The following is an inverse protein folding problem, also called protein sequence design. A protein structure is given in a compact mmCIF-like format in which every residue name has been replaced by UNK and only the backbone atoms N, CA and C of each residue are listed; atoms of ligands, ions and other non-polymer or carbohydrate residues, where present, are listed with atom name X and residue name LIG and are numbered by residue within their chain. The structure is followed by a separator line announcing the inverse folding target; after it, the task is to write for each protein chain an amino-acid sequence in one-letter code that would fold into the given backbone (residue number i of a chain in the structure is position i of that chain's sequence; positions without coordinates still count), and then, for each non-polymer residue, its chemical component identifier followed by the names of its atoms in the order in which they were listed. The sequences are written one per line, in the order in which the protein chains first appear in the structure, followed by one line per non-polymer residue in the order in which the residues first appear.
data_IF_108122894050
#
_entry.id   IF_108122894050
#
_cell.length_a   1.000
_cell.length_b   1.000
_cell.length_c   1.000
_cell.angle_alpha   90.00
_cell.angle_beta   90.00
_cell.angle_gamma   90.00
#
_symmetry.space_group_name_H-M   'P 1'
#
loop_
_entity.id
_entity.type
_entity.pdbx_description
1 polymer ?
#
# COMPACT_ATOMS: atom_id res chain seq x y z
N UNK A 1 18.19 66.97 -20.74
CA UNK A 1 17.65 66.32 -19.63
C UNK A 1 16.69 65.00 -19.79
N UNK A 2 17.09 63.84 -19.08
CA UNK A 2 16.08 62.69 -19.23
C UNK A 2 15.37 62.76 -17.96
N UNK A 3 13.79 62.84 -18.16
CA UNK A 3 12.38 62.55 -17.47
C UNK A 3 12.96 61.46 -16.44
N UNK A 4 12.64 61.58 -14.79
CA UNK A 4 12.88 60.31 -14.43
C UNK A 4 11.98 58.91 -14.26
N UNK A 5 11.67 58.09 -15.33
CA UNK A 5 10.94 56.83 -15.28
C UNK A 5 10.09 57.10 -13.89
N UNK A 6 8.80 57.49 -13.72
CA UNK A 6 8.05 56.88 -12.40
C UNK A 6 8.01 55.32 -12.40
N UNK A 7 8.29 54.65 -11.09
CA UNK A 7 8.23 53.31 -10.82
C UNK A 7 7.14 53.20 -10.55
N UNK A 8 6.59 52.47 -11.77
CA UNK A 8 4.84 51.87 -11.92
C UNK A 8 4.89 51.27 -10.19
N UNK A 9 4.45 51.62 -9.52
CA UNK A 9 4.54 50.59 -8.44
C UNK A 9 3.37 49.89 -8.43
N UNK A 10 2.28 49.70 -9.38
CA UNK A 10 1.09 49.19 -9.67
C UNK A 10 1.69 47.41 -10.43
N UNK A 11 2.37 47.83 -10.98
CA UNK A 11 3.22 46.53 -11.49
C UNK A 11 3.70 45.67 -10.77
N UNK A 12 4.70 46.59 -9.76
CA UNK A 12 5.49 45.57 -8.35
C UNK A 12 4.27 45.28 -7.71
N UNK A 13 3.29 45.64 -7.29
CA UNK A 13 2.29 45.53 -6.57
C UNK A 13 1.78 44.32 -6.98
N UNK A 14 1.21 44.01 -8.32
CA UNK A 14 0.77 43.04 -9.34
C UNK A 14 1.40 41.58 -9.38
N UNK A 15 3.04 42.04 -9.42
CA UNK A 15 3.93 40.69 -9.86
C UNK A 15 3.94 40.24 -8.17
N UNK A 16 3.95 41.37 -6.93
CA UNK A 16 3.90 40.66 -5.60
C UNK A 16 2.98 40.19 -5.11
N UNK A 17 1.78 39.95 -5.42
CA UNK A 17 0.15 39.81 -5.65
C UNK A 17 0.24 38.18 -6.16
N UNK A 18 1.11 38.42 -7.26
CA UNK A 18 0.89 36.71 -7.80
C UNK A 18 2.06 35.91 -7.26
N UNK A 19 3.33 36.46 -6.57
CA UNK A 19 4.21 35.43 -6.14
C UNK A 19 3.58 35.07 -4.57
N UNK A 20 3.02 35.65 -4.37
CA UNK A 20 2.23 35.57 -2.56
C UNK A 20 1.52 34.48 -2.45
N UNK A 21 0.45 34.44 -4.22
CA UNK A 21 -0.61 33.74 -4.04
C UNK A 21 -0.14 32.58 -4.73
N UNK A 22 0.86 32.23 -5.27
CA UNK A 22 1.42 31.07 -5.45
C UNK A 22 2.23 30.37 -4.67
N UNK A 23 3.00 30.77 -3.45
CA UNK A 23 3.36 30.46 -2.31
C UNK A 23 2.46 30.15 -1.42
N UNK A 24 1.29 30.30 -1.37
CA UNK A 24 -0.17 29.91 -0.73
C UNK A 24 -0.35 29.14 -1.05
N UNK A 25 -0.77 29.01 -2.49
CA UNK A 25 -1.39 27.80 -3.40
C UNK A 25 -0.30 26.62 -2.94
N UNK A 26 1.04 26.66 -3.04
CA UNK A 26 1.96 25.17 -2.86
C UNK A 26 2.26 24.94 -1.48
N UNK A 27 1.97 26.21 -0.96
CA UNK A 27 1.97 25.53 0.89
C UNK A 27 0.78 25.05 0.76
N UNK A 28 -0.34 25.71 0.75
CA UNK A 28 -1.73 24.66 1.01
C UNK A 28 -2.06 23.24 0.44
N UNK A 29 -1.29 23.29 -0.73
CA UNK A 29 -1.37 21.97 -1.45
C UNK A 29 -0.53 20.93 -0.73
N UNK A 30 0.96 21.57 0.20
CA UNK A 30 1.97 20.23 0.59
C UNK A 30 1.45 20.15 2.23
N UNK A 31 0.49 21.14 2.82
CA UNK A 31 0.03 20.56 3.81
C UNK A 31 -0.89 20.00 3.57
N UNK A 32 -1.80 20.20 2.63
CA UNK A 32 -3.49 19.17 2.64
C UNK A 32 -2.83 18.02 1.86
N UNK A 33 -1.30 17.49 1.43
CA UNK A 33 -1.13 15.93 1.22
C UNK A 33 -0.04 15.27 1.68
N UNK A 34 0.13 16.26 3.28
CA UNK A 34 0.79 15.41 4.03
C UNK A 34 -0.58 15.32 5.31
N UNK A 35 -1.13 15.75 5.45
CA UNK A 35 -2.76 15.39 5.76
C UNK A 35 -3.27 14.43 5.08
N UNK A 36 -3.37 14.02 4.24
CA UNK A 36 -4.18 13.04 3.51
C UNK A 36 -3.34 11.51 3.60
N UNK A 37 -1.67 11.85 3.63
CA UNK A 37 -1.03 10.49 3.91
C UNK A 37 -1.03 10.19 5.48
N UNK A 38 -1.24 10.98 6.47
CA UNK A 38 -1.10 11.00 7.74
C UNK A 38 -2.75 10.17 7.80
N UNK A 39 -3.65 10.35 7.26
CA UNK A 39 -5.16 10.19 7.58
C UNK A 39 -5.44 8.72 6.51
N UNK A 40 -4.56 8.37 5.70
CA UNK A 40 -4.68 7.01 5.09
C UNK A 40 -5.62 5.92 6.00
N UNK A 41 -6.76 5.62 6.27
CA UNK A 41 -6.89 4.67 7.35
C UNK A 41 -6.54 3.10 6.96
N UNK A 42 -5.42 3.07 7.58
CA UNK A 42 -5.17 1.57 7.87
C UNK A 42 -6.18 0.36 8.28
N UNK A 43 -5.61 -0.65 7.11
CA UNK A 43 -7.16 -1.99 7.32
C UNK A 43 -6.90 -2.06 8.89
N UNK A 44 -8.07 -1.98 9.31
CA UNK A 44 -8.13 -2.96 10.66
C UNK A 44 -7.37 -4.27 11.23
N UNK A 45 -7.37 -5.23 10.08
CA UNK A 45 -6.95 -6.24 10.22
C UNK A 45 -5.16 -6.32 10.04
N UNK A 46 -4.81 -4.92 9.55
CA UNK A 46 -3.20 -4.67 9.55
C UNK A 46 -2.68 -4.30 10.75
N UNK A 47 -1.72 -5.34 11.14
CA UNK A 47 -0.98 -5.13 12.70
C UNK A 47 0.49 -4.38 12.60
N UNK A 48 0.30 -2.87 12.85
CA UNK A 48 1.31 -2.11 12.94
C UNK A 48 2.60 -2.62 13.83
N UNK A 49 2.28 -3.04 14.78
CA UNK A 49 3.11 -4.15 15.57
C UNK A 49 4.14 -5.22 14.86
N UNK A 50 3.35 -5.61 13.87
CA UNK A 50 3.83 -6.83 12.98
C UNK A 50 4.36 -6.67 11.67
N UNK A 51 4.79 -5.35 11.61
CA UNK A 51 5.27 -4.51 10.36
C UNK A 51 4.24 -4.55 9.17
N UNK A 52 3.36 -4.11 9.47
CA UNK A 52 2.04 -3.91 8.59
C UNK A 52 1.76 -5.18 8.02
N UNK A 53 2.10 -6.25 8.93
CA UNK A 53 1.18 -7.49 8.00
C UNK A 53 -0.09 -8.07 8.86
N UNK A 54 -1.01 -8.89 7.93
CA UNK A 54 -1.97 -9.67 8.59
C UNK A 54 -1.54 -10.54 9.32
N UNK A 55 -2.20 -10.68 10.05
CA UNK A 55 -2.33 -11.47 11.21
C UNK A 55 -3.60 -12.83 11.63
N UNK A 56 -3.66 -13.45 11.34
CA UNK A 56 -4.22 -14.83 12.03
C UNK A 56 -3.60 -15.30 13.30
N UNK A 57 -4.98 -15.52 13.69
CA UNK A 57 -5.10 -16.55 15.26
C UNK A 57 -3.81 -15.42 16.56
N UNK A 58 -3.95 -14.04 16.15
CA UNK A 58 -2.95 -13.81 17.19
C UNK A 58 -3.37 -13.64 18.74
N UNK A 59 -2.50 -13.80 19.63
CA UNK A 59 -2.16 -13.62 20.70
C UNK A 59 -2.31 -15.34 20.99
N UNK A 60 -2.34 -16.25 20.52
CA UNK A 60 -2.33 -17.42 20.59
C UNK A 60 -1.15 -18.48 21.49
N UNK A 61 -1.01 -18.43 22.71
CA UNK A 61 0.38 -18.76 23.23
C UNK A 61 0.56 -20.61 23.17
N UNK A 62 1.95 -20.81 23.28
CA UNK A 62 2.26 -21.61 22.64
C UNK A 62 2.34 -22.80 21.63
N UNK A 63 2.08 -21.34 20.30
CA UNK A 63 2.18 -22.03 18.96
C UNK A 63 3.05 -21.51 18.26
N UNK A 64 4.27 -22.30 17.65
CA UNK A 64 5.05 -21.33 16.11
C UNK A 64 4.44 -20.18 15.81
N UNK A 65 4.98 -19.47 15.45
CA UNK A 65 4.67 -17.99 14.53
C UNK A 65 5.22 -18.08 13.28
N UNK A 66 4.51 -18.39 12.63
CA UNK A 66 5.52 -17.98 10.52
C UNK A 66 5.21 -16.85 10.31
N UNK A 67 6.05 -16.25 9.57
CA UNK A 67 6.45 -15.17 8.66
C UNK A 67 5.88 -15.44 7.95
N UNK A 68 5.42 -14.81 6.87
CA UNK A 68 5.34 -15.44 5.31
C UNK A 68 5.03 -13.80 3.99
N UNK A 69 6.16 -13.52 4.07
CA UNK A 69 7.03 -12.79 3.06
C UNK A 69 6.85 -13.23 1.57
N UNK A 70 5.76 -11.93 0.85
CA UNK A 70 5.83 -12.35 -0.35
C UNK A 70 4.91 -11.13 -1.31
N UNK A 71 5.29 -11.53 -2.86
CA UNK A 71 4.65 -10.47 -3.67
C UNK A 71 3.55 -11.17 -4.84
N UNK A 72 2.43 -10.50 -5.03
CA UNK A 72 1.77 -11.40 -5.74
C UNK A 72 1.95 -11.32 -7.53
N UNK A 73 3.16 -10.47 -7.71
CA UNK A 73 3.55 -10.81 -9.29
C UNK A 73 4.97 -11.54 -9.30
N UNK A 74 5.62 -12.44 -7.77
CA UNK A 74 6.08 -13.08 -7.72
C UNK A 74 6.14 -14.89 -7.93
N UNK A 75 7.11 -15.37 -9.61
CA UNK A 75 6.73 -16.93 -10.18
C UNK A 75 7.27 -17.79 -8.87
N UNK A 76 8.16 -17.20 -7.95
CA UNK A 76 8.12 -18.35 -7.11
C UNK A 76 7.41 -18.48 -6.14
N UNK A 77 6.70 -17.16 -5.27
CA UNK A 77 5.72 -17.10 -4.20
C UNK A 77 4.48 -18.13 -4.34
N UNK A 78 4.08 -17.90 -5.87
CA UNK A 78 2.88 -18.80 -6.69
C UNK A 78 3.63 -20.12 -6.38
N UNK A 79 4.84 -20.33 -6.98
CA UNK A 79 5.32 -21.78 -6.65
C UNK A 79 4.89 -22.68 -5.26
N UNK A 80 5.71 -21.45 -4.29
CA UNK A 80 5.70 -21.59 -2.87
C UNK A 80 3.74 -22.13 -2.34
N UNK A 81 3.04 -21.15 -3.16
CA UNK A 81 1.76 -21.14 -2.23
C UNK A 81 0.83 -22.15 -3.26
N UNK A 82 1.07 -22.02 -4.49
CA UNK A 82 1.12 -23.96 -5.02
C UNK A 82 0.92 -24.72 -4.38
N UNK A 83 1.95 -25.24 -3.85
CA UNK A 83 2.64 -26.87 -3.00
C UNK A 83 2.37 -26.57 -0.98
N UNK A 84 2.31 -25.17 -0.67
CA UNK A 84 2.02 -24.60 0.89
C UNK A 84 0.75 -24.03 1.37
N UNK A 85 -0.11 -23.69 0.69
CA UNK A 85 -1.13 -22.99 0.69
C UNK A 85 -2.21 -23.33 1.35
N UNK A 86 -2.51 -24.70 1.36
CA UNK A 86 -3.57 -25.83 1.60
C UNK A 86 -3.51 -25.95 3.17
N UNK A 87 -1.90 -26.75 3.46
CA UNK A 87 -1.33 -27.01 4.72
C UNK A 87 -1.23 -25.93 5.83
N UNK A 88 -1.11 -24.42 5.29
CA UNK A 88 -1.00 -23.67 5.96
C UNK A 88 -2.16 -22.69 6.16
N UNK A 89 -3.07 -23.09 5.83
CA UNK A 89 -4.81 -22.52 5.50
C UNK A 89 -5.35 -23.73 6.96
N UNK A 90 -4.76 -24.77 5.99
CA UNK A 90 -5.38 -25.90 7.59
C UNK A 90 -4.85 -25.55 9.07
N UNK A 91 -3.24 -25.14 8.82
CA UNK A 91 -2.48 -25.25 10.31
C UNK A 91 -3.20 -23.26 11.41
N UNK A 92 -4.01 -22.67 10.03
CA UNK A 92 -4.47 -21.59 11.05
C UNK A 92 -5.88 -21.77 10.84
N UNK A 93 -6.49 -22.46 10.70
CA UNK A 93 -7.92 -23.07 11.08
C UNK A 93 -7.86 -24.21 12.22
N UNK A 94 -6.73 -24.73 12.26
CA UNK A 94 -6.57 -25.60 13.30
C UNK A 94 -6.01 -24.83 14.64
N UNK A 95 -5.82 -23.94 14.20
CA UNK A 95 -5.18 -22.88 15.50
C UNK A 95 -3.84 -23.29 15.97
N UNK A 96 -2.87 -23.97 15.05
CA UNK A 96 -1.64 -24.76 15.06
C UNK A 96 -0.61 -23.75 15.32
N UNK A 97 -0.70 -22.40 14.31
CA UNK A 97 0.24 -21.70 14.30
C UNK A 97 -0.38 -20.35 14.40
N UNK A 98 0.29 -18.50 14.66
CA UNK A 98 -0.06 -17.59 14.50
C UNK A 98 1.10 -17.36 13.08
N UNK A 99 -0.16 -16.99 11.88
CA UNK A 99 0.36 -16.52 10.79
C UNK A 99 0.35 -15.19 10.63
N UNK A 100 1.44 -14.83 10.11
CA UNK A 100 1.72 -13.06 9.58
C UNK A 100 1.95 -13.02 8.43
N UNK A 101 1.01 -12.25 7.08
CA UNK A 101 1.70 -12.47 5.92
C UNK A 101 2.09 -10.94 5.80
N UNK A 102 2.98 -11.16 4.65
CA UNK A 102 3.09 -9.98 4.70
C UNK A 102 3.60 -9.41 2.95
N UNK A 103 2.24 -8.53 2.63
CA UNK A 103 2.58 -8.46 1.16
C UNK A 103 3.96 -7.53 0.61
N UNK A 104 4.41 -8.23 -0.01
CA UNK A 104 5.26 -6.75 -0.51
C UNK A 104 4.99 -6.37 -1.92
N UNK A 105 6.12 -5.40 -2.23
CA UNK A 105 5.67 -4.88 -3.47
C UNK A 105 6.83 -4.20 -4.39
N UNK A 106 7.51 -5.09 -4.13
CA UNK A 106 9.36 -5.03 -4.65
C UNK A 106 9.16 -5.30 -6.51
N UNK A 107 8.12 -6.12 -6.61
CA UNK A 107 8.40 -5.92 -8.31
C UNK A 107 8.06 -4.65 -8.98
N UNK A 108 7.05 -4.32 -9.05
CA UNK A 108 6.22 -3.08 -9.35
C UNK A 108 4.94 -2.35 -9.12
N UNK A 109 4.87 -1.41 -9.72
CA UNK A 109 3.15 -0.59 -9.41
C UNK A 109 2.15 -1.42 -9.12
N UNK A 110 2.23 -2.77 -9.90
CA UNK A 110 0.81 -3.95 -9.81
C UNK A 110 0.71 -4.93 -8.57
N UNK A 111 2.11 -4.80 -7.93
CA UNK A 111 2.91 -5.58 -6.26
C UNK A 111 1.70 -4.73 -5.27
N UNK A 112 2.13 -3.25 -5.76
CA UNK A 112 1.73 -2.79 -4.89
C UNK A 112 0.07 -1.94 -5.27
N UNK A 113 -0.77 -2.13 -6.01
CA UNK A 113 -2.04 -2.31 -6.16
C UNK A 113 -2.70 -3.65 -5.41
N UNK A 114 -1.91 -4.79 -5.66
CA UNK A 114 -2.67 -5.90 -5.21
C UNK A 114 -1.77 -6.17 -3.45
N UNK A 115 -1.19 -5.76 -3.12
CA UNK A 115 -0.62 -5.46 -1.99
C UNK A 115 -2.11 -4.75 -1.20
N UNK A 116 -2.68 -3.47 -1.46
CA UNK A 116 -3.19 -2.67 -0.98
C UNK A 116 -4.80 -3.74 -1.11
N UNK A 117 -4.92 -4.23 -1.94
CA UNK A 117 -6.16 -4.63 -2.39
C UNK A 117 -6.35 -6.22 -1.58
N UNK A 118 -5.39 -7.14 -1.18
CA UNK A 118 -5.30 -7.58 -0.12
C UNK A 118 -5.27 -7.35 0.92
N UNK A 119 -5.09 -5.98 1.20
CA UNK A 119 -4.88 -5.73 2.80
C UNK A 119 -6.25 -5.11 2.97
N UNK A 120 -7.23 -4.76 1.56
CA UNK A 120 -8.76 -4.17 1.95
C UNK A 120 -9.80 -5.74 2.29
N UNK A 121 -9.19 -6.50 1.85
CA UNK A 121 -9.87 -7.87 1.60
C UNK A 121 -9.85 -8.30 3.35
N UNK A 122 -8.74 -8.31 3.79
CA UNK A 122 -8.57 -8.37 5.31
C UNK A 122 -9.79 -8.38 6.24
N UNK A 123 -10.40 -6.74 5.75
CA UNK A 123 -11.38 -6.24 7.04
C UNK A 123 -12.56 -6.88 6.67
N UNK A 124 -13.09 -7.62 5.45
CA UNK A 124 -14.10 -8.47 5.04
C UNK A 124 -13.78 -9.77 5.45
N UNK A 125 -12.84 -9.89 6.33
CA UNK A 125 -12.36 -11.75 6.93
C UNK A 125 -12.33 -12.12 5.12
N UNK A 126 -11.94 -11.66 4.07
CA UNK A 126 -11.80 -12.39 2.96
C UNK A 126 -10.15 -12.55 2.65
N UNK A 127 -9.47 -12.60 3.53
CA UNK A 127 -7.54 -12.24 2.99
C UNK A 127 -7.25 -13.50 2.45
N UNK A 128 -7.61 -14.57 3.13
CA UNK A 128 -6.89 -15.93 2.86
C UNK A 128 -7.48 -16.57 1.20
N UNK A 129 -8.84 -16.06 1.12
CA UNK A 129 -9.55 -16.35 -0.42
C UNK A 129 -9.14 -15.97 -1.51
N UNK A 130 -9.28 -14.23 -0.89
CA UNK A 130 -8.39 -13.56 -1.92
C UNK A 130 -6.75 -13.86 -2.38
N UNK A 131 -5.95 -13.88 -1.05
CA UNK A 131 -5.01 -14.00 -1.39
C UNK A 131 -4.52 -15.14 -2.30
N UNK A 132 -5.12 -16.81 -2.31
CA UNK A 132 -5.29 -17.64 -3.40
C UNK A 132 -5.60 -16.58 -4.75
N UNK A 133 -6.83 -16.27 -4.74
CA UNK A 133 -7.46 -15.91 -6.30
C UNK A 133 -6.40 -15.19 -6.97
N UNK A 134 -5.65 -14.54 -6.10
CA UNK A 134 -4.11 -13.85 -6.95
C UNK A 134 -3.72 -14.42 -7.44
N UNK A 135 -2.89 -15.75 -6.61
CA UNK A 135 -2.00 -16.32 -7.11
C UNK A 135 -2.15 -17.11 -8.11
N UNK A 136 -3.98 -17.91 -7.86
CA UNK A 136 -4.39 -18.58 -9.09
C UNK A 136 -4.51 -17.73 -10.67
N UNK A 137 -5.04 -16.77 -10.45
CA UNK A 137 -5.00 -15.81 -11.29
C UNK A 137 -3.85 -14.67 -11.67
N UNK A 138 -2.59 -15.43 -11.38
CA UNK A 138 -1.23 -14.22 -11.33
C UNK A 138 -0.94 -14.16 -13.07
N UNK A 139 -0.81 -13.11 -13.69
CA UNK A 139 -0.24 -12.99 -14.86
C UNK A 139 0.80 -13.84 -15.44
N UNK A 140 1.05 -14.30 -16.74
CA UNK A 140 2.69 -15.38 -16.85
C UNK A 140 3.77 -14.14 -16.56
N UNK A 141 3.65 -12.84 -16.88
CA UNK A 141 4.15 -11.67 -17.11
C UNK A 141 4.28 -10.77 -16.24
N UNK A 142 5.26 -10.34 -15.38
CA UNK A 142 5.32 -9.30 -14.22
C UNK A 142 4.76 -7.56 -14.98
N UNK A 143 4.33 -6.87 -14.10
CA UNK A 143 3.63 -5.47 -14.75
C UNK A 143 2.67 -5.24 -15.90
N UNK A 144 2.02 -6.61 -16.52
CA UNK A 144 1.90 -6.37 -17.59
C UNK A 144 0.82 -6.09 -17.58
N UNK A 145 -0.34 -5.34 -16.94
CA UNK A 145 -1.51 -4.77 -16.46
C UNK A 145 -2.45 -6.51 -17.06
N UNK A 146 -2.02 -7.22 -17.05
CA UNK A 146 -2.91 -8.53 -17.40
C UNK A 146 -3.07 -10.23 -16.40
N UNK A 147 -4.00 -9.07 -15.51
CA UNK A 147 -4.52 -10.07 -14.14
C UNK A 147 -5.54 -11.36 -15.29
N UNK A 148 -5.42 -12.23 -15.14
CA UNK A 148 -6.67 -12.94 -15.61
C UNK A 148 -7.52 -13.37 -14.59
N UNK A 149 -8.74 -12.65 -15.15
CA UNK A 149 -10.40 -12.98 -15.11
C UNK A 149 -10.70 -14.12 -14.81
#
# INVERSE_FOLDING_TARGET
MATPKKKDNVTRNLVIGMVLLVVAVTVGVSLSSNNAKDNAATPSSVEKSEGYGIVFNKGLAGVPKIDIWEDFQCPVCKDFEVVNNKQIREWIEAKKVTAVFHPLSFIGAESAFMANAAACSADEDKFLQFHEALYVNQAEAENSGKWHA
#
